data_IF_589565655842
#
_entry.id   IF_589565655842
#
_cell.length_a   1.000
_cell.length_b   1.000
_cell.length_c   1.000
_cell.angle_alpha   90.00
_cell.angle_beta   90.00
_cell.angle_gamma   90.00
#
_symmetry.space_group_name_H-M   'P 1'
#
loop_
_entity.id
_entity.type
_entity.pdbx_description
1 polymer ?
#
# COMPACT_ATOMS: atom_id res chain seq x y z
N UNK A 1 -13.62 6.61 26.58
CA UNK A 1 -14.61 5.63 27.39
C UNK A 1 -15.97 4.94 26.54
N UNK A 2 -16.14 3.93 26.98
CA UNK A 2 -17.40 3.36 25.97
C UNK A 2 -18.81 2.69 26.70
N UNK A 3 -18.64 3.38 27.80
CA UNK A 3 -19.40 3.17 28.62
C UNK A 3 -19.55 1.97 29.78
N UNK A 4 -19.30 1.30 29.75
CA UNK A 4 -19.07 -0.07 30.50
C UNK A 4 -17.66 -1.30 30.05
N UNK A 5 -17.24 -1.74 31.27
CA UNK A 5 -16.66 -2.60 31.34
C UNK A 5 -16.54 -3.71 29.91
N UNK A 6 -15.32 -3.93 28.97
CA UNK A 6 -15.57 -4.82 27.72
C UNK A 6 -15.06 -6.20 28.41
N UNK A 7 -14.15 -6.40 29.09
CA UNK A 7 -13.47 -7.43 29.85
C UNK A 7 -13.79 -7.84 31.91
N UNK A 8 -14.46 -9.21 31.74
CA UNK A 8 -14.47 -9.22 33.18
C UNK A 8 -13.01 -10.33 33.63
N UNK A 9 -12.72 -10.02 34.70
CA UNK A 9 -11.75 -10.69 35.41
C UNK A 9 -12.18 -11.87 36.44
N UNK A 10 -12.47 -13.06 36.27
CA UNK A 10 -12.69 -13.97 37.67
C UNK A 10 -11.64 -15.24 37.62
N UNK A 11 -10.97 -14.23 38.67
CA UNK A 11 -9.33 -15.25 39.22
C UNK A 11 -8.57 -15.49 38.19
N UNK A 12 -8.48 -16.78 37.24
CA UNK A 12 -7.54 -16.91 36.35
C UNK A 12 -8.19 -16.80 35.31
N UNK A 13 -9.42 -16.44 35.03
CA UNK A 13 -10.44 -16.43 33.89
C UNK A 13 -10.61 -14.98 33.40
N UNK A 14 -10.69 -14.61 31.78
CA UNK A 14 -11.04 -13.37 31.57
C UNK A 14 -12.22 -13.87 30.17
N UNK A 15 -12.96 -13.26 30.88
CA UNK A 15 -13.91 -12.76 29.72
C UNK A 15 -14.98 -12.01 29.20
N UNK A 16 -15.11 -11.66 27.85
CA UNK A 16 -15.66 -10.81 27.48
C UNK A 16 -17.18 -10.76 27.92
N UNK A 17 -17.61 -9.34 28.92
CA UNK A 17 -18.77 -8.70 28.90
C UNK A 17 -19.38 -8.86 27.22
N UNK A 18 -21.40 -8.79 27.67
CA UNK A 18 -22.02 -8.33 26.52
C UNK A 18 -22.06 -7.25 26.00
N UNK A 19 -21.31 -6.21 26.74
CA UNK A 19 -21.12 -5.26 25.73
C UNK A 19 -20.11 -5.46 24.98
N UNK A 20 -18.56 -6.11 25.68
CA UNK A 20 -17.75 -6.13 24.72
C UNK A 20 -18.12 -7.17 23.52
N UNK A 21 -18.84 -7.84 23.48
CA UNK A 21 -19.37 -8.61 23.26
C UNK A 21 -19.89 -8.09 21.22
N UNK A 22 -20.93 -7.26 22.11
CA UNK A 22 -21.70 -6.46 21.52
C UNK A 22 -20.99 -5.26 20.72
N UNK A 23 -19.29 -5.01 20.71
CA UNK A 23 -18.79 -4.52 20.41
C UNK A 23 -17.48 -5.04 19.56
N UNK A 24 -17.42 -5.90 20.13
CA UNK A 24 -16.15 -6.87 18.95
C UNK A 24 -16.26 -6.72 17.51
N UNK A 25 -17.04 -6.97 17.01
CA UNK A 25 -17.41 -6.85 15.39
C UNK A 25 -17.07 -5.25 14.69
N UNK A 26 -17.33 -4.86 15.67
CA UNK A 26 -16.98 -2.81 15.04
C UNK A 26 -15.74 -2.73 15.54
N UNK A 27 -14.94 -3.14 16.63
CA UNK A 27 -13.45 -3.17 16.87
C UNK A 27 -12.59 -3.76 16.15
N UNK A 28 -13.13 -5.02 15.18
CA UNK A 28 -12.29 -5.99 14.22
C UNK A 28 -12.20 -5.06 13.26
N UNK A 29 -13.60 -4.42 12.71
CA UNK A 29 -13.93 -3.53 11.46
C UNK A 29 -12.88 -2.78 11.32
N UNK A 30 -12.44 -1.87 12.55
CA UNK A 30 -11.85 -0.75 12.60
C UNK A 30 -10.50 -0.52 12.56
N UNK A 31 -10.07 -2.20 13.36
CA UNK A 31 -8.80 -2.65 13.20
C UNK A 31 -8.58 -3.74 11.65
N UNK A 32 -8.99 -3.93 11.16
CA UNK A 32 -8.78 -4.26 9.66
C UNK A 32 -8.78 -2.79 8.61
N UNK A 33 -9.78 -1.80 8.94
CA UNK A 33 -9.60 -0.79 8.01
C UNK A 33 -8.35 0.05 8.34
N UNK A 34 -7.72 0.21 9.34
CA UNK A 34 -6.43 0.88 10.18
C UNK A 34 -5.24 -0.11 9.23
N UNK A 35 -5.26 -1.01 9.09
CA UNK A 35 -4.34 -2.42 9.01
C UNK A 35 -4.22 -2.14 7.31
N UNK A 36 -5.57 -1.98 6.49
CA UNK A 36 -5.69 -1.35 5.34
C UNK A 36 -4.73 0.26 5.00
N UNK A 37 -5.19 0.95 5.61
CA UNK A 37 -5.06 1.96 5.48
C UNK A 37 -3.27 2.09 5.83
N UNK A 38 -3.07 1.42 6.36
CA UNK A 38 -1.08 1.19 6.57
C UNK A 38 -0.53 0.80 5.56
N UNK A 39 -1.32 -0.28 5.14
CA UNK A 39 -0.44 -1.14 4.08
C UNK A 39 -0.80 0.24 2.71
N UNK A 40 -1.55 0.82 2.42
CA UNK A 40 -2.24 1.77 1.58
C UNK A 40 -0.78 2.67 1.27
N UNK A 41 -0.96 3.34 2.70
CA UNK A 41 0.19 4.72 3.17
C UNK A 41 1.70 4.24 2.58
N UNK A 42 1.93 2.85 3.05
CA UNK A 42 3.49 1.75 2.77
C UNK A 42 3.14 1.60 1.24
N UNK A 43 2.69 1.41 0.60
CA UNK A 43 2.14 0.90 -1.07
C UNK A 43 2.62 3.02 -1.67
N UNK A 44 2.37 3.65 -1.13
CA UNK A 44 2.63 4.94 -1.36
C UNK A 44 3.75 5.27 -1.75
N UNK A 45 4.38 5.09 0.02
CA UNK A 45 5.57 5.89 0.29
C UNK A 45 7.06 4.80 -0.46
N UNK A 46 6.68 3.28 -0.58
CA UNK A 46 7.44 2.28 -1.47
C UNK A 46 7.41 2.40 -2.15
N UNK A 47 6.67 3.26 -3.34
CA UNK A 47 6.53 3.50 -4.65
C UNK A 47 6.38 2.14 -5.21
N UNK A 48 5.79 1.35 -4.82
CA UNK A 48 5.38 -0.34 -5.51
C UNK A 48 4.50 -0.21 -6.47
N UNK A 49 3.96 1.16 -7.24
CA UNK A 49 3.42 1.70 -8.41
C UNK A 49 4.15 3.30 -8.81
N UNK A 50 5.41 2.52 -8.65
CA UNK A 50 6.21 4.06 -9.14
C UNK A 50 5.74 4.53 -10.90
N UNK A 51 5.53 5.90 -10.90
CA UNK A 51 5.84 5.91 -12.38
C UNK A 51 6.99 6.71 -12.84
N UNK A 52 7.86 6.15 -13.72
CA UNK A 52 9.16 7.00 -14.18
C UNK A 52 9.13 7.04 -15.57
N UNK A 53 9.42 8.88 -15.73
CA UNK A 53 9.35 9.32 -17.17
C UNK A 53 10.53 9.26 -17.42
N UNK A 54 10.63 8.92 -18.58
CA UNK A 54 12.24 8.90 -19.38
C UNK A 54 12.24 10.22 -20.59
N UNK A 55 12.81 11.04 -20.44
CA UNK A 55 13.48 11.89 -21.49
C UNK A 55 14.46 11.73 -22.13
N UNK A 56 14.21 11.50 -23.30
CA UNK A 56 15.49 11.02 -24.71
C UNK A 56 15.53 11.80 -25.76
N UNK A 57 16.20 12.39 -25.85
CA UNK A 57 17.08 13.38 -26.43
C UNK A 57 17.15 12.87 -28.22
N UNK A 58 16.59 13.27 -28.97
CA UNK A 58 16.43 13.08 -30.57
C UNK A 58 17.47 12.92 -31.28
N UNK A 59 18.43 13.07 -30.63
CA UNK A 59 19.89 12.99 -31.47
C UNK A 59 20.25 11.66 -31.00
N UNK A 60 19.88 10.98 -30.00
CA UNK A 60 20.53 9.69 -29.54
C UNK A 60 20.18 8.54 -29.84
N UNK A 61 18.24 9.12 -30.14
CA UNK A 61 17.46 7.58 -31.15
C UNK A 61 16.69 6.90 -29.97
N UNK A 62 15.35 7.40 -29.48
CA UNK A 62 14.74 6.66 -28.53
C UNK A 62 14.67 4.99 -28.80
N UNK A 63 14.72 4.30 -30.62
CA UNK A 63 14.60 3.31 -29.87
C UNK A 63 16.27 2.41 -30.33
N UNK A 64 17.16 3.18 -29.86
CA UNK A 64 18.21 2.76 -29.21
C UNK A 64 18.03 2.40 -27.59
N UNK A 65 17.14 2.55 -26.76
CA UNK A 65 17.13 2.46 -25.20
C UNK A 65 15.80 1.05 -24.96
N UNK A 66 14.90 0.87 -26.31
CA UNK A 66 14.00 -0.06 -26.03
C UNK A 66 14.06 -1.44 -25.59
N UNK A 67 15.57 -2.05 -25.77
CA UNK A 67 15.46 -2.98 -25.38
C UNK A 67 16.10 -3.12 -24.09
N UNK A 68 16.85 -2.20 -23.64
CA UNK A 68 16.84 -1.88 -21.89
C UNK A 68 15.47 -1.78 -21.18
N UNK A 69 15.31 -0.83 -22.03
CA UNK A 69 13.64 -0.15 -20.74
C UNK A 69 12.91 -1.78 -21.09
N UNK A 70 12.42 -2.74 -22.14
CA UNK A 70 11.96 -3.64 -22.36
C UNK A 70 12.40 -4.72 -21.17
N UNK A 71 13.63 -4.90 -21.00
CA UNK A 71 14.46 -5.76 -19.78
C UNK A 71 14.42 -5.14 -18.25
N UNK A 72 14.29 -3.53 -18.15
CA UNK A 72 13.67 -3.58 -17.21
C UNK A 72 12.40 -3.35 -16.24
N UNK A 73 11.85 -3.27 -17.21
CA UNK A 73 10.03 -3.14 -16.85
C UNK A 73 10.19 -4.78 -16.71
N UNK A 74 10.38 -5.81 -17.29
CA UNK A 74 10.24 -7.13 -16.91
C UNK A 74 10.78 -7.15 -15.87
N UNK A 75 11.93 -7.20 -15.16
CA UNK A 75 12.48 -7.06 -14.00
C UNK A 75 11.83 -6.64 -12.60
N UNK A 76 11.58 -4.90 -12.66
CA UNK A 76 10.72 -4.10 -12.11
C UNK A 76 8.83 -4.29 -12.36
N UNK A 77 8.82 -4.92 -11.99
CA UNK A 77 7.03 -5.22 -12.04
C UNK A 77 5.81 -3.71 -11.60
N UNK A 78 6.51 -3.07 -10.32
CA UNK A 78 5.91 -2.24 -9.39
C UNK A 78 6.50 -0.72 -10.23
N UNK A 79 7.32 -0.81 -11.25
CA UNK A 79 7.54 0.70 -12.35
C UNK A 79 6.74 0.46 -13.41
N UNK A 80 5.96 1.74 -13.78
CA UNK A 80 5.51 2.35 -14.71
C UNK A 80 6.16 2.80 -15.50
N UNK A 81 6.77 2.70 -17.10
CA UNK A 81 7.86 3.81 -17.58
C UNK A 81 6.77 4.43 -18.78
N UNK A 82 7.12 5.31 -18.83
CA UNK A 82 6.99 6.18 -19.55
C UNK A 82 8.08 7.11 -20.40
N UNK A 83 8.20 6.56 -21.68
CA UNK A 83 9.36 7.64 -23.16
C UNK A 83 9.11 8.68 -23.02
N UNK A 84 9.63 9.36 -23.08
CA UNK A 84 9.47 10.94 -23.70
C UNK A 84 10.27 11.74 -24.76
N UNK A 85 9.89 11.80 -26.11
CA UNK A 85 10.89 12.68 -27.09
C UNK A 85 11.23 14.01 -26.21
N UNK A 86 12.51 14.38 -26.04
CA UNK A 86 13.01 15.69 -25.99
C UNK A 86 13.23 16.04 -27.28
N UNK A 87 12.30 16.89 -27.82
CA UNK A 87 12.50 17.89 -28.56
C UNK A 87 12.76 19.15 -28.55
N UNK A 88 13.96 19.65 -28.56
CA UNK A 88 14.33 21.08 -28.45
C UNK A 88 13.52 21.78 -28.68
#
# INVERSE_FOLDING_TARGET
>A
EVGGLLFRRERNLTHLTDLGVLLRPRFQQILDELTGVRQEASRFLCLENANLKVGVMCTIGPRRFTGLLAEFSRRQQGIQLQLVEGVP
#
